data_IF_342895854336
#
_entry.id   IF_342895854336
#
_cell.length_a   1.000
_cell.length_b   1.000
_cell.length_c   1.000
_cell.angle_alpha   90.00
_cell.angle_beta   90.00
_cell.angle_gamma   90.00
#
_symmetry.space_group_name_H-M   'P 1'
#
loop_
_entity.id
_entity.type
_entity.pdbx_description
1 polymer ?
#
# COMPACT_ATOMS: atom_id res chain seq x y z
N UNK A 1 -19.42 -48.41 -7.17
CA UNK A 1 -18.98 -48.44 -7.44
C UNK A 1 -19.07 -45.99 -7.51
N UNK A 2 -20.57 -45.74 -7.18
CA UNK A 2 -20.21 -44.99 -6.82
C UNK A 2 -20.32 -44.26 -5.62
N UNK A 3 -20.32 -45.03 -4.73
CA UNK A 3 -20.13 -44.60 -3.68
C UNK A 3 -18.07 -44.42 -3.20
N UNK A 4 -17.62 -44.84 -4.05
CA UNK A 4 -15.88 -44.54 -4.43
C UNK A 4 -15.59 -43.22 -5.29
N UNK A 5 -16.66 -43.09 -6.32
CA UNK A 5 -15.96 -41.80 -7.09
C UNK A 5 -16.64 -40.70 -6.16
N UNK A 6 -17.67 -41.07 -5.38
CA UNK A 6 -18.13 -39.75 -3.97
C UNK A 6 -16.94 -39.39 -3.19
N UNK A 7 -16.66 -40.25 -2.50
CA UNK A 7 -15.41 -40.12 -1.87
C UNK A 7 -14.18 -39.81 -2.48
N UNK A 8 -13.64 -40.04 -3.65
CA UNK A 8 -12.54 -39.35 -4.12
C UNK A 8 -12.74 -38.31 -4.60
N UNK A 9 -14.31 -37.56 -4.74
CA UNK A 9 -14.55 -36.07 -4.99
C UNK A 9 -14.74 -34.80 -4.11
N UNK A 10 -15.23 -36.05 -2.32
CA UNK A 10 -14.87 -35.11 -1.26
C UNK A 10 -13.37 -34.79 -1.18
N UNK A 11 -12.30 -35.67 -0.93
CA UNK A 11 -11.12 -35.61 -0.68
C UNK A 11 -10.33 -34.56 -1.87
N UNK A 12 -10.76 -34.73 -3.25
CA UNK A 12 -10.09 -33.76 -3.78
C UNK A 12 -10.83 -31.93 -3.43
N UNK A 13 -11.91 -32.22 -3.09
CA UNK A 13 -12.71 -31.15 -3.03
C UNK A 13 -11.88 -30.28 -1.72
N UNK A 14 -11.84 -31.35 -0.34
CA UNK A 14 -11.27 -31.07 0.76
C UNK A 14 -9.70 -30.21 0.17
N UNK A 15 -8.62 -31.07 -0.83
CA UNK A 15 -7.43 -30.30 -0.67
C UNK A 15 -7.46 -29.65 -1.63
N UNK A 16 -8.54 -28.78 -3.09
CA UNK A 16 -8.37 -27.66 -3.03
C UNK A 16 -8.93 -27.14 -2.21
N UNK A 17 -9.69 -26.74 -1.33
CA UNK A 17 -9.75 -25.86 -0.31
C UNK A 17 -8.63 -25.41 0.69
N UNK A 18 -8.18 -26.26 0.77
CA UNK A 18 -6.61 -26.07 1.59
C UNK A 18 -5.47 -25.56 0.59
N UNK A 19 -5.33 -25.39 -0.56
CA UNK A 19 -4.71 -24.44 -1.59
C UNK A 19 -4.85 -23.15 -1.67
N UNK A 20 -6.64 -22.72 -1.40
CA UNK A 20 -6.68 -21.48 -1.41
C UNK A 20 -6.15 -20.40 -0.71
N UNK A 21 -6.22 -20.78 0.30
CA UNK A 21 -5.33 -20.27 1.58
C UNK A 21 -4.26 -19.73 1.24
N UNK A 22 -3.55 -20.29 1.04
CA UNK A 22 -1.85 -20.46 0.62
C UNK A 22 -1.82 -18.99 -0.92
N UNK A 23 -2.73 -18.67 -1.62
CA UNK A 23 -2.26 -17.75 -2.89
C UNK A 23 -3.20 -16.52 -2.99
N UNK A 24 -4.02 -15.99 -1.07
CA UNK A 24 -4.15 -14.84 -1.07
C UNK A 24 -3.77 -13.51 -1.01
N UNK A 25 -3.50 -13.02 -1.55
CA UNK A 25 -2.49 -11.31 -1.26
C UNK A 25 -3.19 -11.17 -0.47
N UNK A 26 -2.22 -9.97 0.25
CA UNK A 26 -2.95 -9.67 1.88
C UNK A 26 -3.32 -8.05 1.37
N UNK A 27 -4.38 -8.01 2.08
CA UNK A 27 -5.04 -6.43 2.03
C UNK A 27 -4.10 -5.10 2.40
N UNK A 28 -4.62 -3.94 1.97
CA UNK A 28 -3.79 -2.80 2.97
C UNK A 28 -3.92 -2.91 4.75
N UNK A 29 -3.07 -2.61 4.86
CA UNK A 29 -2.59 -2.47 6.79
C UNK A 29 -2.37 -3.87 7.30
N UNK A 30 -2.17 -5.06 6.45
CA UNK A 30 -2.16 -6.51 6.67
C UNK A 30 -0.27 -6.68 7.04
N UNK A 31 0.13 -7.88 7.59
CA UNK A 31 1.54 -7.43 7.87
C UNK A 31 2.39 -8.23 6.86
N UNK A 32 3.01 -8.21 6.09
CA UNK A 32 3.81 -8.57 5.03
C UNK A 32 5.37 -8.72 5.50
N UNK A 33 6.09 -9.43 4.71
CA UNK A 33 7.57 -9.99 3.99
C UNK A 33 8.14 -8.97 3.09
N UNK A 34 7.60 -9.84 2.06
CA UNK A 34 7.91 -8.82 0.77
C UNK A 34 6.65 -8.59 -0.07
N UNK A 35 6.96 -7.90 -1.21
CA UNK A 35 6.06 -7.02 -1.96
C UNK A 35 4.50 -7.68 -2.31
N UNK A 36 5.62 -9.33 -3.05
CA UNK A 36 4.44 -10.30 -3.08
C UNK A 36 3.43 -10.97 -2.55
N UNK A 37 3.55 -10.78 -1.69
CA UNK A 37 2.44 -10.77 -0.40
C UNK A 37 1.33 -10.11 -0.29
N UNK A 38 1.30 -8.99 -0.98
CA UNK A 38 0.63 -7.79 -0.95
C UNK A 38 -0.65 -7.44 -1.97
N UNK A 39 -1.66 -7.24 -2.00
CA UNK A 39 -2.41 -7.36 -3.43
C UNK A 39 -2.17 -6.18 -4.08
N UNK A 40 -2.93 -6.82 -5.70
CA UNK A 40 -2.56 -5.66 -6.50
C UNK A 40 -2.41 -4.47 -6.34
N UNK A 41 -0.89 -3.77 -6.55
CA UNK A 41 -1.40 -2.65 -6.42
C UNK A 41 -0.84 -1.58 -4.87
N UNK A 42 -0.47 -2.94 -4.04
CA UNK A 42 0.33 -2.51 -3.22
C UNK A 42 1.54 -2.69 -2.91
N UNK A 43 2.22 -2.57 -2.00
CA UNK A 43 3.75 -2.41 -1.54
C UNK A 43 3.95 -3.28 0.32
N UNK A 44 4.85 -3.67 0.06
CA UNK A 44 5.31 -4.21 1.55
C UNK A 44 6.29 -3.40 2.13
N UNK A 45 5.74 -1.92 3.13
CA UNK A 45 6.89 -1.23 3.97
C UNK A 45 6.48 -1.12 5.36
N UNK A 46 7.67 -0.73 5.79
CA UNK A 46 7.88 -0.08 7.18
C UNK A 46 7.51 1.54 7.79
N UNK A 47 6.51 1.95 8.19
CA UNK A 47 6.63 3.78 8.43
C UNK A 47 7.17 3.90 9.54
N UNK A 48 8.48 4.54 8.92
CA UNK A 48 9.51 4.75 9.97
C UNK A 48 9.02 6.21 11.03
N UNK A 49 8.00 6.55 9.88
CA UNK A 49 7.99 7.91 10.85
C UNK A 49 6.91 7.72 12.22
N UNK A 50 6.18 6.81 12.35
CA UNK A 50 5.27 6.66 13.11
C UNK A 50 6.09 5.75 14.79
N UNK A 51 7.51 5.67 14.29
CA UNK A 51 8.17 4.60 15.12
C UNK A 51 8.08 2.77 15.40
N UNK A 52 7.11 2.46 14.63
CA UNK A 52 6.81 1.42 13.85
C UNK A 52 7.54 0.60 13.25
N UNK A 53 8.28 -0.02 13.56
CA UNK A 53 9.08 -1.66 12.74
C UNK A 53 8.33 -2.49 11.90
N UNK A 54 7.19 -2.53 11.90
CA UNK A 54 6.52 -3.69 11.62
C UNK A 54 5.82 -3.50 9.96
N UNK A 55 6.45 -4.03 9.03
CA UNK A 55 5.42 -4.13 7.42
C UNK A 55 4.75 -4.18 7.23
N UNK A 56 4.15 -3.20 6.47
CA UNK A 56 2.43 -3.45 5.96
C UNK A 56 2.73 -3.45 5.02
N UNK A 57 1.28 -3.80 4.22
CA UNK A 57 0.99 -3.85 2.62
C UNK A 57 0.40 -2.27 2.83
N UNK A 58 1.18 -1.18 1.86
CA UNK A 58 0.33 0.10 1.72
C UNK A 58 -0.09 0.59 0.51
N UNK A 59 -1.00 1.19 0.13
CA UNK A 59 -0.80 1.34 -1.07
C UNK A 59 -0.12 2.71 -1.84
N UNK A 60 0.58 2.08 -3.15
CA UNK A 60 1.89 2.99 -3.26
C UNK A 60 1.39 3.55 -4.52
N UNK A 61 0.13 3.64 -5.41
CA UNK A 61 -0.50 4.62 -6.61
C UNK A 61 -1.69 5.19 -5.96
N UNK A 62 -1.70 6.63 -6.35
CA UNK A 62 -2.91 7.55 -5.98
C UNK A 62 -3.82 6.73 -7.60
N UNK A 63 -4.86 6.24 -7.96
CA UNK A 63 -6.05 6.24 -8.24
C UNK A 63 -7.00 7.20 -8.41
N UNK A 64 -6.16 8.08 -9.90
CA UNK A 64 -6.93 8.98 -10.77
C UNK A 64 -8.30 8.80 -10.48
N UNK A 65 -8.85 9.80 -9.66
CA UNK A 65 -10.33 9.28 -9.81
C UNK A 65 -11.01 10.19 -10.82
N UNK A 66 -10.84 10.91 -12.13
CA UNK A 66 -10.97 10.75 -12.99
C UNK A 66 -11.62 9.77 -13.84
N UNK A 67 -10.50 8.70 -13.76
CA UNK A 67 -10.68 7.31 -14.48
C UNK A 67 -11.53 6.84 -15.04
N UNK A 68 -12.36 6.72 -13.95
CA UNK A 68 -13.65 5.92 -13.99
C UNK A 68 -14.81 6.76 -14.55
N UNK A 69 -14.48 8.19 -14.18
CA UNK A 69 -16.27 8.51 -14.85
C UNK A 69 -15.64 10.33 -14.86
N UNK A 70 -15.80 10.96 -15.91
CA UNK A 70 -15.30 12.10 -16.30
C UNK A 70 -16.94 13.29 -15.73
N UNK A 71 -16.12 14.63 -15.49
CA UNK A 71 -16.80 15.84 -15.79
C UNK A 71 -18.01 15.84 -14.13
N UNK A 72 -17.84 15.40 -13.21
CA UNK A 72 -18.39 15.79 -11.85
C UNK A 72 -17.82 16.79 -11.30
N UNK A 73 -18.22 17.58 -10.51
CA UNK A 73 -17.47 18.55 -9.79
C UNK A 73 -16.72 17.81 -8.65
N UNK A 74 -15.66 19.24 -8.48
CA UNK A 74 -14.13 18.23 -7.83
C UNK A 74 -14.86 17.69 -6.17
N UNK A 75 -15.94 17.61 -5.68
CA UNK A 75 -16.17 17.23 -4.08
C UNK A 75 -16.91 16.01 -4.57
N UNK A 76 -16.99 16.04 -5.60
CA UNK A 76 -17.81 14.56 -6.36
C UNK A 76 -16.74 13.12 -6.09
N UNK A 77 -15.52 14.13 -6.23
CA UNK A 77 -14.41 12.60 -6.56
C UNK A 77 -13.86 12.50 -4.93
N UNK A 78 -13.13 10.95 -4.76
CA UNK A 78 -12.31 11.19 -3.86
C UNK A 78 -10.84 11.33 -4.27
N UNK A 79 -10.22 12.15 -3.52
CA UNK A 79 -9.08 12.28 -3.45
C UNK A 79 -7.94 12.04 -2.19
N UNK A 80 -6.71 11.49 -2.86
CA UNK A 80 -5.61 11.00 -1.72
C UNK A 80 -4.93 12.52 -1.62
N UNK A 81 -5.13 12.64 -0.38
CA UNK A 81 -4.15 13.36 0.10
C UNK A 81 -3.46 13.46 1.51
N UNK A 82 -2.30 14.44 1.68
CA UNK A 82 -1.00 14.51 2.63
C UNK A 82 -1.48 15.27 3.69
N UNK A 83 -1.64 14.94 4.99
CA UNK A 83 -1.34 16.22 6.43
C UNK A 83 -0.49 16.45 6.69
N UNK A 84 0.42 17.31 6.50
CA UNK A 84 1.92 18.16 6.59
C UNK A 84 2.38 17.63 5.72
N UNK A 85 2.45 17.81 4.55
CA UNK A 85 3.20 17.09 3.53
C UNK A 85 4.78 17.53 3.43
N UNK A 86 5.37 18.51 4.07
CA UNK A 86 6.87 19.10 4.42
C UNK A 86 7.13 18.19 5.67
N UNK A 87 6.31 18.10 6.81
CA UNK A 87 7.15 17.30 7.65
C UNK A 87 7.94 15.88 7.72
N UNK A 88 8.70 16.06 6.87
CA UNK A 88 9.59 14.78 6.60
C UNK A 88 10.44 14.39 7.27
N UNK A 89 10.49 13.13 7.73
CA UNK A 89 11.45 12.32 8.47
C UNK A 89 12.85 12.66 8.07
N UNK A 90 13.81 12.74 9.04
CA UNK A 90 15.53 13.49 8.82
C UNK A 90 15.21 14.55 7.74
N UNK A 91 14.66 15.39 7.94
CA UNK A 91 14.51 16.55 7.36
C UNK A 91 15.14 17.55 8.35
N UNK A 92 16.29 18.20 7.60
CA UNK A 92 17.26 19.87 8.06
C UNK A 92 16.86 20.96 7.82
N UNK A 93 16.62 21.75 8.84
CA UNK A 93 16.59 23.39 8.49
C UNK A 93 17.32 24.00 7.71
N UNK A 94 17.31 24.81 6.27
CA UNK A 94 18.16 25.25 5.66
C UNK A 94 18.22 26.23 6.20
N UNK A 95 18.07 26.92 7.58
CA UNK A 95 19.25 27.86 8.23
C UNK A 95 19.87 26.84 9.71
N UNK A 96 20.71 25.73 9.49
CA UNK A 96 21.05 24.74 10.12
C UNK A 96 20.46 24.21 11.71
N UNK A 97 19.03 24.93 11.39
CA UNK A 97 18.42 25.01 13.34
C UNK A 97 17.68 23.71 13.07
N UNK A 98 17.45 22.81 14.26
CA UNK A 98 17.14 21.46 14.56
C UNK A 98 15.46 21.38 14.76
N UNK A 99 15.17 20.92 14.13
CA UNK A 99 13.64 20.83 13.66
C UNK A 99 13.30 19.74 14.90
N UNK A 100 12.39 20.74 15.44
CA UNK A 100 11.54 20.11 16.87
C UNK A 100 10.30 19.46 16.31
N UNK A 101 9.90 19.83 15.60
CA UNK A 101 8.60 19.51 15.25
C UNK A 101 8.04 17.67 14.45
N UNK A 102 6.97 17.27 15.62
CA UNK A 102 6.65 15.55 14.78
C UNK A 102 6.63 15.85 13.43
N UNK A 103 7.42 14.51 13.16
CA UNK A 103 7.37 14.05 11.59
C UNK A 103 6.57 13.15 11.05
N UNK A 104 5.27 12.93 9.91
CA UNK A 104 4.85 12.53 9.77
C UNK A 104 4.37 11.52 7.95
N UNK A 105 5.64 12.21 7.24
CA UNK A 105 5.73 12.19 5.85
C UNK A 105 7.33 11.45 5.81
N UNK A 106 7.53 10.45 5.12
CA UNK A 106 8.96 9.52 4.64
C UNK A 106 9.44 10.44 3.45
N UNK A 107 8.15 10.50 2.54
CA UNK A 107 8.45 10.84 1.16
C UNK A 107 8.72 12.40 0.57
N UNK A 108 9.29 12.39 -0.32
CA UNK A 108 9.06 14.28 -0.93
C UNK A 108 7.61 14.58 -1.57
N UNK A 109 7.66 15.69 -1.25
CA UNK A 109 6.55 16.68 -1.55
C UNK A 109 6.40 16.23 -3.27
N UNK A 110 7.42 15.93 -3.87
CA UNK A 110 7.53 15.64 -5.39
C UNK A 110 7.47 13.90 -5.53
N UNK A 111 7.55 13.27 -4.69
CA UNK A 111 7.25 11.63 -5.06
C UNK A 111 5.71 12.23 -4.31
N UNK A 112 5.52 12.86 -3.50
CA UNK A 112 3.68 12.24 -2.73
C UNK A 112 3.19 13.28 -4.55
N UNK A 113 3.21 13.70 -4.85
CA UNK A 113 2.55 14.05 -6.47
C UNK A 113 2.87 13.54 -7.48
N UNK A 114 4.09 12.62 -7.50
CA UNK A 114 4.54 11.84 -9.13
C UNK A 114 3.22 10.72 -9.30
N UNK A 115 2.78 10.53 -10.81
CA UNK A 115 2.75 9.29 -10.56
C UNK A 115 3.83 8.26 -11.07
N UNK A 116 3.70 7.10 -10.91
CA UNK A 116 4.29 5.98 -11.00
C UNK A 116 4.79 5.74 -12.41
N UNK A 117 5.83 5.98 -12.87
CA UNK A 117 6.75 5.97 -13.92
C UNK A 117 7.29 4.22 -13.65
N UNK A 118 7.00 3.42 -14.35
CA UNK A 118 8.18 2.25 -14.45
C UNK A 118 9.70 2.26 -14.28
N UNK A 119 10.27 3.69 -14.03
CA UNK A 119 11.63 3.95 -14.01
C UNK A 119 12.30 4.26 -12.63
N UNK A 120 10.99 5.12 -11.58
CA UNK A 120 10.89 5.48 -10.50
C UNK A 120 10.96 4.37 -9.44
N UNK A 121 11.44 4.26 -8.65
CA UNK A 121 11.67 3.56 -7.43
C UNK A 121 9.86 3.19 -7.01
N UNK A 122 9.43 1.81 -6.95
CA UNK A 122 7.81 1.93 -6.83
C UNK A 122 7.61 2.46 -5.52
N UNK A 123 8.91 1.97 -4.52
CA UNK A 123 8.75 2.37 -3.19
C UNK A 123 8.72 4.08 -2.48
N UNK A 124 8.14 5.43 -3.87
CA UNK A 124 8.16 6.37 -3.43
C UNK A 124 7.15 7.24 -3.26
N UNK A 125 5.86 6.37 -3.92
CA UNK A 125 4.63 6.98 -4.25
C UNK A 125 3.43 7.51 -3.03
N UNK A 126 3.42 6.23 -1.94
CA UNK A 126 2.74 6.65 -0.94
C UNK A 126 3.04 6.09 0.31
N UNK A 127 4.33 7.03 0.78
CA UNK A 127 4.86 6.76 2.35
C UNK A 127 4.03 7.82 3.32
N UNK A 128 3.15 8.69 3.09
CA UNK A 128 2.57 9.73 3.20
C UNK A 128 1.33 9.41 4.10
N UNK A 129 1.30 8.06 4.57
CA UNK A 129 -0.08 7.54 5.33
C UNK A 129 0.94 6.92 6.37
N UNK A 130 1.76 7.29 7.23
CA UNK A 130 2.24 7.17 8.09
C UNK A 130 1.28 8.02 9.00
#
# INVERSE_FOLDING_TARGET
MLQRLVFLLIVLLIQSSFLFEISSALQEGKTCILNDNCDAGLHCETCLANNNLRPRCSRTQPINPISKVKGLPFNKYAWLTTHNSFARLGQVSKTGSVILAPTNQQDSVTSQLAKPDNRTKINDIIKAIC
#
